data_IF_353454814320
#
_entry.id   IF_353454814320
#
_cell.length_a   1.000
_cell.length_b   1.000
_cell.length_c   1.000
_cell.angle_alpha   90.00
_cell.angle_beta   90.00
_cell.angle_gamma   90.00
#
_symmetry.space_group_name_H-M   'P 1'
#
loop_
_entity.id
_entity.type
_entity.pdbx_description
1 polymer ?
#
# COMPACT_ATOMS: atom_id res chain seq x y z
N UNK A 1 56.77 52.60 -33.99
CA UNK A 1 55.47 53.20 -34.96
C UNK A 1 54.83 52.78 -34.05
N UNK A 2 53.98 53.98 -33.02
CA UNK A 2 52.53 54.31 -33.73
C UNK A 2 51.11 53.29 -33.64
N UNK A 3 50.40 52.99 -32.24
CA UNK A 3 49.24 53.90 -32.30
C UNK A 3 48.22 53.52 -32.71
N UNK A 4 46.59 53.49 -32.17
CA UNK A 4 45.48 53.58 -32.77
C UNK A 4 44.99 52.44 -32.86
N UNK A 5 43.84 52.05 -32.68
CA UNK A 5 42.74 52.91 -31.97
C UNK A 5 41.49 51.55 -31.69
N UNK A 6 41.32 52.10 -30.56
CA UNK A 6 39.61 50.98 -29.37
C UNK A 6 38.47 50.78 -30.54
N UNK A 7 38.00 49.59 -29.81
CA UNK A 7 36.61 49.43 -29.05
C UNK A 7 36.12 48.52 -28.58
N UNK A 8 35.62 49.33 -27.29
CA UNK A 8 34.95 48.19 -26.34
C UNK A 8 33.69 47.39 -26.91
N UNK A 9 33.46 46.07 -26.58
CA UNK A 9 31.83 45.72 -26.61
C UNK A 9 32.17 44.17 -25.89
N UNK A 10 31.34 44.21 -24.69
CA UNK A 10 31.26 43.42 -23.84
C UNK A 10 30.82 41.91 -24.28
N UNK A 11 30.83 40.40 -23.39
CA UNK A 11 30.12 39.95 -22.98
C UNK A 11 30.41 39.06 -21.71
N UNK A 12 30.08 39.04 -20.59
CA UNK A 12 30.25 38.31 -19.34
C UNK A 12 29.96 36.60 -19.56
N UNK A 13 31.23 35.87 -19.44
CA UNK A 13 31.38 34.78 -18.96
C UNK A 13 30.58 33.97 -17.62
N UNK A 14 29.89 34.43 -16.89
CA UNK A 14 29.29 33.96 -16.03
C UNK A 14 29.91 32.10 -15.87
N UNK A 15 30.74 31.80 -14.75
CA UNK A 15 30.92 30.25 -14.46
C UNK A 15 29.37 30.04 -13.75
N UNK A 16 28.65 29.33 -14.66
CA UNK A 16 27.85 28.25 -13.46
C UNK A 16 28.96 27.21 -13.13
N UNK A 17 29.11 27.76 -11.72
CA UNK A 17 29.68 26.95 -10.37
C UNK A 17 28.60 26.78 -9.62
N UNK A 18 27.23 26.02 -9.93
CA UNK A 18 26.59 25.59 -8.92
C UNK A 18 27.32 24.56 -8.25
N UNK A 19 27.70 24.62 -6.97
CA UNK A 19 27.84 23.42 -6.40
C UNK A 19 26.68 22.47 -5.72
N UNK A 20 26.68 21.44 -6.13
CA UNK A 20 25.85 20.56 -6.26
C UNK A 20 25.52 19.68 -4.52
N UNK A 21 24.10 20.82 -4.21
CA UNK A 21 23.34 20.99 -2.54
C UNK A 21 22.73 19.32 -2.73
N UNK A 22 22.85 18.26 -2.12
CA UNK A 22 22.62 17.44 -2.17
C UNK A 22 21.13 17.39 -1.36
N UNK A 23 20.20 17.30 -2.12
CA UNK A 23 18.37 17.47 -1.32
C UNK A 23 18.34 15.96 -1.36
N UNK A 24 18.43 15.67 0.29
CA UNK A 24 17.64 14.83 0.60
C UNK A 24 18.13 14.46 2.22
N UNK A 25 16.88 14.97 3.05
CA UNK A 25 17.01 14.44 4.12
C UNK A 25 15.90 15.48 5.21
N UNK A 26 14.87 15.60 4.10
CA UNK A 26 13.67 16.21 5.15
C UNK A 26 12.38 16.08 5.17
N UNK A 27 11.90 15.21 4.02
CA UNK A 27 10.69 14.77 3.51
C UNK A 27 10.42 13.80 4.61
N UNK A 28 10.89 12.99 4.98
CA UNK A 28 10.94 11.74 6.11
C UNK A 28 10.39 12.14 7.38
N UNK A 29 10.92 13.02 7.58
CA UNK A 29 10.61 13.40 9.40
C UNK A 29 9.29 14.22 9.53
N UNK A 30 9.14 15.34 8.28
CA UNK A 30 7.72 15.83 8.39
C UNK A 30 6.54 14.89 8.30
N UNK A 31 6.92 13.80 7.52
CA UNK A 31 6.07 12.83 7.36
C UNK A 31 5.58 11.35 8.07
N UNK A 32 6.62 11.71 8.96
CA UNK A 32 6.58 11.20 10.31
C UNK A 32 5.77 11.25 11.17
N UNK A 33 5.92 12.92 11.11
CA UNK A 33 4.84 13.39 12.69
C UNK A 33 3.63 14.15 11.82
N UNK A 34 3.09 13.57 10.91
CA UNK A 34 1.27 13.83 10.02
C UNK A 34 0.77 12.30 10.33
N UNK A 35 2.14 11.25 10.28
CA UNK A 35 1.66 9.67 10.10
C UNK A 35 0.99 9.62 11.50
N UNK A 36 1.71 10.26 12.53
CA UNK A 36 1.69 9.75 14.40
C UNK A 36 0.34 10.80 14.92
N UNK A 37 0.16 11.82 14.40
CA UNK A 37 -0.49 12.56 14.94
C UNK A 37 -2.76 11.86 14.16
N UNK A 38 -1.94 11.45 12.95
CA UNK A 38 -3.28 10.65 12.15
C UNK A 38 -3.61 9.34 12.81
N UNK A 39 -2.79 8.49 13.23
CA UNK A 39 -3.21 7.56 13.90
C UNK A 39 -3.29 7.12 15.43
N UNK A 40 -2.92 8.52 16.13
CA UNK A 40 -2.93 9.58 17.53
C UNK A 40 -4.93 9.57 17.44
N UNK A 41 -5.31 10.47 16.57
CA UNK A 41 -6.42 10.66 16.70
C UNK A 41 -7.10 9.73 16.01
N UNK A 42 -7.07 8.70 15.63
CA UNK A 42 -7.89 7.27 15.31
C UNK A 42 -7.81 6.45 16.40
N UNK A 43 -7.21 6.75 17.22
CA UNK A 43 -6.96 5.83 17.93
C UNK A 43 -5.94 4.08 17.90
N UNK A 44 -5.17 4.26 16.99
CA UNK A 44 -4.70 3.25 16.30
C UNK A 44 -3.35 3.36 16.19
N UNK A 45 -1.86 2.19 16.09
CA UNK A 45 -0.99 3.02 15.91
C UNK A 45 -0.71 3.17 14.57
N UNK A 46 0.78 3.83 13.99
CA UNK A 46 1.61 4.21 12.56
C UNK A 46 1.67 2.62 11.80
N UNK A 47 1.88 1.70 12.59
CA UNK A 47 1.92 0.19 11.66
C UNK A 47 0.62 0.31 11.51
N UNK A 48 -0.34 0.14 12.59
CA UNK A 48 -2.34 -0.25 11.89
C UNK A 48 -2.70 1.21 10.72
N UNK A 49 -2.69 1.81 10.58
CA UNK A 49 -2.57 2.64 9.81
C UNK A 49 -2.06 2.49 7.92
N UNK A 50 -1.11 1.78 8.04
CA UNK A 50 -0.52 1.82 6.82
C UNK A 50 -0.63 -0.48 6.81
N UNK A 51 -0.62 -0.87 7.43
CA UNK A 51 -0.95 -2.28 7.68
C UNK A 51 -2.15 -3.00 8.35
N UNK A 52 -3.28 -2.15 8.14
CA UNK A 52 -4.27 -2.66 8.92
C UNK A 52 -4.33 -3.06 10.60
N UNK A 53 -5.99 -3.49 11.00
CA UNK A 53 -6.01 -3.39 12.34
C UNK A 53 -6.64 -4.82 12.16
N UNK A 54 -5.33 -5.42 13.37
CA UNK A 54 -5.70 -6.74 13.04
C UNK A 54 -4.68 -7.69 14.06
N UNK A 55 -4.73 -9.11 13.98
CA UNK A 55 -3.84 -10.01 14.83
C UNK A 55 -2.42 -9.99 13.79
N UNK A 56 -2.33 -9.33 12.49
CA UNK A 56 -0.61 -8.82 11.93
C UNK A 56 -0.24 -7.57 12.71
N UNK A 57 0.51 -7.83 13.20
CA UNK A 57 1.19 -6.89 14.16
C UNK A 57 2.75 -6.81 13.61
N UNK A 58 3.43 -7.44 12.74
CA UNK A 58 4.97 -7.02 12.18
C UNK A 58 4.43 -7.39 10.66
N UNK A 59 5.55 -7.33 10.11
CA UNK A 59 6.01 -7.10 8.69
C UNK A 59 6.20 -8.54 8.06
N UNK A 60 5.50 -9.24 7.44
CA UNK A 60 5.67 -10.48 6.55
C UNK A 60 6.83 -10.51 6.11
N UNK A 61 7.83 -11.84 6.02
CA UNK A 61 8.81 -12.13 5.31
C UNK A 61 7.90 -12.76 3.83
N UNK A 62 7.83 -12.14 2.78
CA UNK A 62 7.27 -13.00 1.79
C UNK A 62 8.23 -13.63 0.83
N UNK A 63 8.66 -14.50 0.26
CA UNK A 63 9.31 -14.50 -1.14
C UNK A 63 8.81 -13.69 -2.50
N UNK A 64 9.88 -13.52 -3.30
CA UNK A 64 9.33 -12.04 -4.23
C UNK A 64 8.66 -13.37 -5.26
N UNK A 65 8.35 -14.72 -5.34
CA UNK A 65 8.33 -15.93 -5.94
C UNK A 65 7.31 -16.35 -5.76
N UNK A 66 6.37 -16.83 -6.16
CA UNK A 66 4.90 -17.45 -6.00
C UNK A 66 4.97 -18.60 -5.64
N UNK A 67 4.52 -19.19 -4.53
CA UNK A 67 4.16 -20.44 -3.98
C UNK A 67 3.11 -21.32 -4.93
N UNK A 68 2.82 -22.06 -5.89
CA UNK A 68 2.09 -22.11 -6.38
C UNK A 68 1.27 -23.02 -5.50
N UNK A 69 2.00 -23.76 -4.69
CA UNK A 69 1.19 -25.10 -4.18
C UNK A 69 0.31 -24.52 -3.47
N UNK A 70 0.65 -23.34 -2.09
CA UNK A 70 0.39 -22.43 -1.29
C UNK A 70 -1.14 -21.41 -2.07
N UNK A 71 -0.79 -21.00 -3.28
CA UNK A 71 -1.56 -19.99 -3.93
C UNK A 71 -2.76 -20.90 -4.86
N UNK A 72 -2.70 -22.41 -4.67
CA UNK A 72 -3.88 -23.29 -5.11
C UNK A 72 -4.56 -23.75 -3.77
N UNK A 73 -4.06 -23.98 -2.59
CA UNK A 73 -4.72 -24.21 -1.27
C UNK A 73 -5.68 -22.55 -1.26
N UNK A 74 -4.96 -21.61 -1.57
CA UNK A 74 -5.74 -20.45 -1.01
C UNK A 74 -6.83 -19.92 -2.55
N UNK A 75 -6.73 -20.94 -3.49
CA UNK A 75 -7.89 -20.59 -4.06
C UNK A 75 -8.84 -21.47 -4.34
N UNK A 76 -8.58 -22.40 -3.34
CA UNK A 76 -10.03 -23.02 -3.01
C UNK A 76 -10.80 -22.53 -2.15
N UNK A 77 -10.00 -21.96 -0.86
CA UNK A 77 -10.65 -21.44 0.48
C UNK A 77 -11.52 -20.15 -0.54
N UNK A 78 -11.01 -19.28 -1.25
CA UNK A 78 -11.67 -18.33 -1.96
C UNK A 78 -12.75 -18.50 -2.89
N UNK A 79 -12.61 -19.69 -3.40
CA UNK A 79 -13.54 -20.20 -4.20
C UNK A 79 -14.97 -20.54 -2.87
N UNK A 80 -14.67 -21.44 -2.13
CA UNK A 80 -15.49 -21.41 -1.38
C UNK A 80 -16.01 -20.54 0.21
N UNK A 81 -15.46 -19.27 0.10
CA UNK A 81 -15.58 -18.40 0.82
C UNK A 81 -15.77 -17.02 0.38
N UNK A 82 -15.20 -16.16 -0.59
CA UNK A 82 -14.74 -15.16 -1.26
C UNK A 82 -15.73 -14.73 -2.33
N UNK A 83 -16.27 -16.08 -3.17
CA UNK A 83 -16.50 -15.58 -4.17
C UNK A 83 -18.09 -14.96 -4.64
N UNK A 84 -19.02 -15.43 -3.66
CA UNK A 84 -19.98 -15.22 -3.17
C UNK A 84 -20.27 -13.25 -3.35
N UNK A 85 -19.28 -12.61 -3.06
CA UNK A 85 -19.29 -11.26 -2.46
C UNK A 85 -17.66 -10.48 -3.61
N UNK A 86 -17.13 -11.22 -3.71
CA UNK A 86 -15.93 -10.23 -4.94
C UNK A 86 -15.48 -11.19 -5.94
N UNK A 87 -15.17 -10.36 -7.34
CA UNK A 87 -14.66 -11.00 -8.68
C UNK A 87 -13.34 -10.19 -8.35
N UNK A 88 -12.70 -10.81 -9.35
CA UNK A 88 -11.35 -10.32 -9.55
C UNK A 88 -11.45 -8.96 -10.74
N UNK A 89 -12.23 -8.86 -10.98
CA UNK A 89 -12.15 -7.56 -12.16
C UNK A 89 -12.92 -6.57 -12.14
N UNK A 90 -14.14 -7.04 -11.60
CA UNK A 90 -15.06 -6.25 -11.51
C UNK A 90 -15.96 -5.93 -10.19
N UNK A 91 -16.70 -4.61 -9.94
CA UNK A 91 -17.09 -4.36 -8.94
C UNK A 91 -18.33 -4.65 -8.44
N UNK A 92 -18.77 -5.71 -7.34
CA UNK A 92 -19.71 -6.78 -6.83
C UNK A 92 -20.58 -6.41 -6.18
N UNK A 93 -20.96 -7.35 -4.91
CA UNK A 93 -21.43 -6.59 -3.43
C UNK A 93 -20.17 -6.33 -2.68
N UNK A 94 -18.79 -6.37 -2.54
CA UNK A 94 -17.38 -6.37 -2.69
C UNK A 94 -16.60 -5.62 -3.58
N UNK A 95 -15.67 -5.04 -3.23
CA UNK A 95 -14.28 -4.72 -4.55
C UNK A 95 -13.74 -5.69 -5.34
N UNK A 96 -13.35 -5.33 -6.48
CA UNK A 96 -12.25 -5.93 -7.17
C UNK A 96 -11.18 -6.09 -6.64
N UNK A 97 -10.83 -7.64 -6.85
CA UNK A 97 -9.57 -8.27 -6.17
C UNK A 97 -8.37 -8.47 -6.79
N UNK A 98 -8.29 -8.18 -7.99
CA UNK A 98 -7.47 -8.79 -8.69
C UNK A 98 -5.75 -8.41 -8.59
N UNK A 99 -5.89 -6.58 -8.28
CA UNK A 99 -4.40 -6.31 -7.98
C UNK A 99 -4.67 -5.90 -6.70
N UNK A 100 -5.24 -6.66 -5.75
CA UNK A 100 -5.12 -5.84 -4.11
C UNK A 100 -3.96 -5.77 -3.72
N UNK A 101 -3.27 -6.66 -3.89
CA UNK A 101 -1.79 -7.07 -3.64
C UNK A 101 -0.77 -6.08 -3.70
N UNK A 102 -1.20 -5.33 -5.36
CA UNK A 102 -0.34 -3.77 -5.53
C UNK A 102 -1.04 -3.21 -4.81
N UNK A 103 -2.18 -2.83 -4.31
CA UNK A 103 -2.80 -1.63 -3.66
C UNK A 103 -2.16 -1.57 -1.99
N UNK A 104 -2.54 -2.54 -1.39
CA UNK A 104 -2.13 -3.31 -0.40
C UNK A 104 -0.75 -4.03 -0.07
N UNK A 105 -0.64 -3.42 1.17
CA UNK A 105 0.39 -4.45 2.16
C UNK A 105 -0.51 -5.98 1.95
N UNK A 106 0.82 -6.83 1.80
CA UNK A 106 0.59 -8.49 2.44
C UNK A 106 -0.44 -8.30 3.54
N UNK A 107 0.10 -7.06 4.73
CA UNK A 107 -0.74 -7.47 6.25
C UNK A 107 -1.85 -6.63 6.43
N UNK A 108 -1.91 -5.71 5.69
CA UNK A 108 -4.04 -5.03 5.20
C UNK A 108 -4.39 -6.30 4.56
N UNK A 109 -3.90 -6.74 3.94
CA UNK A 109 -5.12 -7.74 3.20
C UNK A 109 -5.19 -9.04 4.18
N UNK A 110 -4.08 -9.58 5.29
CA UNK A 110 -4.56 -10.80 5.96
C UNK A 110 -5.52 -10.03 7.32
N UNK A 111 -5.32 -8.51 7.50
CA UNK A 111 -5.86 -7.81 8.73
C UNK A 111 -7.02 -7.85 8.36
N UNK A 112 -7.72 -7.37 7.19
CA UNK A 112 -9.26 -7.31 6.58
C UNK A 112 -9.68 -8.89 6.65
N UNK A 113 -9.21 -9.83 6.47
CA UNK A 113 -9.52 -10.81 6.21
C UNK A 113 -9.91 -11.52 7.73
N UNK A 114 -8.75 -11.42 8.45
CA UNK A 114 -8.85 -11.79 9.95
C UNK A 114 -10.00 -10.84 10.70
N UNK A 115 -10.01 -9.70 10.32
CA UNK A 115 -10.43 -9.13 11.46
C UNK A 115 -11.02 -7.62 10.76
N UNK A 116 -12.27 -7.84 9.47
CA UNK A 116 -12.70 -7.41 8.88
C UNK A 116 -13.99 -6.33 9.83
N UNK A 117 -14.67 -6.47 10.89
CA UNK A 117 -15.63 -5.73 11.51
C UNK A 117 -14.61 -4.68 12.26
N UNK A 118 -13.58 -4.75 13.07
CA UNK A 118 -13.01 -3.61 13.90
C UNK A 118 -11.89 -2.89 12.27
N UNK A 119 -11.54 -3.46 11.78
CA UNK A 119 -10.80 -2.86 10.18
C UNK A 119 -11.83 -2.06 9.77
N UNK A 120 -13.48 -1.99 9.38
CA UNK A 120 -14.47 -1.38 9.19
C UNK A 120 -14.74 0.01 10.20
N UNK A 121 -14.28 -0.56 11.54
CA UNK A 121 -14.56 0.67 12.71
C UNK A 121 -13.31 1.50 12.95
N UNK A 122 -12.45 0.98 12.98
CA UNK A 122 -11.02 1.73 13.07
C UNK A 122 -10.58 2.35 11.92
N UNK A 123 -9.90 1.62 10.60
CA UNK A 123 -9.12 1.56 9.32
C UNK A 123 -9.63 2.49 8.63
N UNK A 124 -9.03 3.31 8.48
CA UNK A 124 -9.52 4.83 7.60
C UNK A 124 -10.01 4.06 6.18
N UNK A 125 -9.16 3.55 5.72
CA UNK A 125 -9.69 3.00 4.20
C UNK A 125 -10.76 1.83 4.35
N UNK A 126 -10.72 1.35 5.15
CA UNK A 126 -11.82 0.03 5.61
C UNK A 126 -13.00 1.15 6.04
N UNK A 127 -13.21 1.86 6.45
CA UNK A 127 -14.57 2.72 6.82
C UNK A 127 -14.55 3.64 5.66
N UNK A 128 -13.83 3.86 4.65
CA UNK A 128 -14.65 4.27 3.08
C UNK A 128 -15.10 2.89 2.30
N UNK A 129 -14.90 1.97 2.59
CA UNK A 129 -15.15 0.76 1.56
C UNK A 129 -16.44 0.43 2.15
N UNK A 130 -16.43 0.34 3.38
CA UNK A 130 -17.73 0.25 3.86
C UNK A 130 -19.20 1.36 3.35
N UNK A 131 -18.43 2.40 3.68
CA UNK A 131 -19.22 3.56 3.02
C UNK A 131 -19.84 3.20 1.36
N UNK A 132 -18.78 2.96 0.46
CA UNK A 132 -18.95 2.87 -0.57
C UNK A 132 -19.74 1.55 -1.25
N UNK A 133 -19.77 0.26 -0.29
CA UNK A 133 -19.95 -0.69 -0.97
C UNK A 133 -21.20 -0.94 -0.13
N UNK A 134 -21.51 0.06 1.42
CA UNK A 134 -22.70 -0.12 2.02
C UNK A 134 -22.55 -1.92 2.89
N UNK A 135 -21.94 -2.78 2.38
CA UNK A 135 -21.94 -4.24 2.92
C UNK A 135 -20.98 -4.61 4.56
N UNK A 136 -21.29 -4.68 5.10
CA UNK A 136 -19.94 -5.17 6.18
C UNK A 136 -19.60 -6.42 5.76
N UNK A 137 -18.44 -6.97 5.31
CA UNK A 137 -17.23 -7.82 5.48
C UNK A 137 -17.43 -8.67 6.61
N UNK A 138 -18.23 -9.86 6.70
CA UNK A 138 -18.36 -10.76 8.05
C UNK A 138 -16.68 -10.95 8.12
N UNK A 139 -15.93 -11.60 9.24
CA UNK A 139 -15.37 -12.86 9.78
C UNK A 139 -15.45 -14.13 8.69
N UNK A 140 -14.85 -14.90 7.87
CA UNK A 140 -15.24 -15.62 7.69
C UNK A 140 -14.77 -17.00 7.87
N UNK A 141 -14.44 -17.17 9.02
CA UNK A 141 -13.97 -18.47 10.09
C UNK A 141 -12.93 -19.22 9.15
N UNK A 142 -11.93 -18.03 8.90
CA UNK A 142 -10.54 -18.65 8.45
C UNK A 142 -9.27 -18.72 9.20
N UNK A 143 -8.26 -19.37 9.62
CA UNK A 143 -7.14 -19.24 10.33
C UNK A 143 -5.87 -18.09 10.02
N UNK A 144 -5.11 -17.94 10.56
CA UNK A 144 -3.91 -16.97 9.77
C UNK A 144 -3.23 -17.85 8.62
N UNK A 145 -3.45 -19.11 8.45
CA UNK A 145 -2.56 -19.90 7.81
C UNK A 145 -3.28 -20.37 6.40
N UNK A 146 -4.63 -19.80 6.15
CA UNK A 146 -5.75 -20.14 5.34
C UNK A 146 -5.41 -18.73 4.61
N UNK A 147 -5.59 -17.42 5.74
CA UNK A 147 -5.39 -16.27 5.01
C UNK A 147 -3.80 -15.78 4.32
N UNK A 148 -3.31 -16.43 4.63
CA UNK A 148 -1.72 -16.91 3.94
C UNK A 148 -1.69 -17.07 2.41
N UNK A 149 -2.55 -18.59 2.89
CA UNK A 149 -2.50 -19.08 1.47
C UNK A 149 -3.82 -18.00 0.59
N UNK A 150 -4.98 -17.47 0.67
CA UNK A 150 -5.89 -16.95 0.20
C UNK A 150 -4.59 -15.37 -0.44
N UNK A 151 -3.55 -14.79 0.84
CA UNK A 151 -3.06 -13.47 0.02
C UNK A 151 -1.99 -14.54 -1.03
N UNK A 152 -1.50 -15.54 -0.88
CA UNK A 152 -0.78 -15.81 -2.24
C UNK A 152 -1.54 -15.85 -2.88
N UNK A 153 -2.86 -16.73 -3.26
CA UNK A 153 -3.68 -16.68 -4.63
C UNK A 153 -3.72 -15.29 -5.03
N UNK A 154 -4.05 -14.33 -4.47
CA UNK A 154 -4.06 -13.06 -4.67
C UNK A 154 -2.68 -12.22 -5.04
N UNK A 155 -2.00 -12.40 -4.69
CA UNK A 155 -0.60 -12.36 -5.18
C UNK A 155 -0.40 -13.07 -6.99
N UNK A 156 -0.24 -14.38 -6.98
CA UNK A 156 -0.40 -14.98 -8.41
C UNK A 156 -1.58 -14.14 -9.08
N UNK A 157 -2.89 -13.92 -8.99
CA UNK A 157 -3.92 -13.44 -9.84
C UNK A 157 -3.38 -12.09 -10.31
N UNK A 158 -2.68 -11.31 -9.31
CA UNK A 158 -2.15 -9.65 -9.94
C UNK A 158 -1.44 -9.78 -10.57
N UNK A 159 -0.67 -10.80 -11.37
CA UNK A 159 0.39 -11.34 -12.19
C UNK A 159 0.19 -11.99 -13.55
N UNK A 160 -1.57 -11.96 -13.71
CA UNK A 160 -2.18 -12.70 -14.78
C UNK A 160 -3.35 -11.49 -15.18
#
# INVERSE_FOLDING_TARGET
MKLLITLVLAVLISAFGCGEESKGDQSSSANNSAKERIAEKLGITVFELDNGVGPIKEKLQISADIDKIMAESGKKIFDAKCVQCHKMDERYTGPALRDVTQRRSPEYVMNMVLNPQEMTQKHPEAKKLLAMYANQMTFQNVTQEDTRALLEYLRMEANH
#
